data_IF_616598506667
#
_entry.id   IF_616598506667
#
_cell.length_a   1.000
_cell.length_b   1.000
_cell.length_c   1.000
_cell.angle_alpha   90.00
_cell.angle_beta   90.00
_cell.angle_gamma   90.00
#
_symmetry.space_group_name_H-M   'P 1'
#
loop_
_entity.id
_entity.type
_entity.pdbx_description
1 polymer ?
#
# COMPACT_ATOMS: atom_id res chain seq x y z
N UNK A 1 -15.07 16.71 -3.54
CA UNK A 1 -14.01 16.96 -3.16
C UNK A 1 -12.59 15.81 -3.62
N UNK A 2 -11.68 16.40 -4.03
CA UNK A 2 -10.60 15.65 -4.20
C UNK A 2 -9.98 14.94 -3.37
N UNK A 3 -9.50 14.26 -3.83
CA UNK A 3 -8.60 13.35 -2.60
C UNK A 3 -7.31 14.32 -2.09
N UNK A 4 -7.34 14.17 -1.12
CA UNK A 4 -5.81 14.96 -0.68
C UNK A 4 -4.40 15.01 -1.50
N UNK A 5 -4.05 15.86 -2.09
CA UNK A 5 -2.51 16.19 -2.68
C UNK A 5 -2.73 15.22 -3.92
N UNK A 6 -3.72 14.95 -4.81
CA UNK A 6 -4.11 14.50 -5.92
C UNK A 6 -3.21 15.57 -7.22
N UNK A 7 -3.08 16.62 -7.07
CA UNK A 7 -2.16 17.07 -7.98
C UNK A 7 -0.77 17.01 -7.83
N UNK A 8 -0.18 16.32 -7.05
CA UNK A 8 1.20 15.77 -6.73
C UNK A 8 1.37 14.66 -6.93
N UNK A 9 0.33 13.76 -7.09
CA UNK A 9 0.16 12.50 -7.53
C UNK A 9 0.26 12.14 -8.83
N UNK A 10 -0.74 13.29 -9.42
CA UNK A 10 -1.08 13.45 -10.93
C UNK A 10 0.81 14.03 -11.49
N UNK A 11 1.23 14.55 -11.01
CA UNK A 11 2.55 15.13 -11.41
C UNK A 11 3.91 14.44 -11.23
N UNK A 12 3.96 12.83 -10.09
CA UNK A 12 4.46 12.13 -10.27
C UNK A 12 4.68 10.59 -11.40
N UNK A 13 3.42 10.99 -12.35
CA UNK A 13 3.09 10.16 -12.99
C UNK A 13 2.78 10.88 -14.32
N UNK A 14 3.09 10.34 -15.78
CA UNK A 14 2.72 11.00 -17.04
C UNK A 14 1.46 10.64 -17.17
N UNK A 15 0.88 9.62 -16.67
CA UNK A 15 -0.79 9.45 -17.10
C UNK A 15 -1.49 9.60 -15.66
N UNK A 16 -2.61 9.83 -15.84
CA UNK A 16 -3.86 9.51 -14.81
C UNK A 16 -4.15 8.15 -14.69
N UNK A 17 -4.09 7.38 -15.88
CA UNK A 17 -4.33 5.96 -15.70
C UNK A 17 -2.78 5.09 -15.41
N UNK A 18 -1.15 5.50 -15.49
CA UNK A 18 -0.52 5.00 -14.44
C UNK A 18 -0.46 5.07 -13.29
N UNK A 19 -0.82 6.16 -12.44
CA UNK A 19 -1.12 6.36 -11.22
C UNK A 19 -2.21 5.67 -10.89
N UNK A 20 -3.36 5.20 -11.54
CA UNK A 20 -4.49 4.47 -11.05
C UNK A 20 -3.84 2.64 -10.83
N UNK A 21 -2.98 2.57 -12.12
CA UNK A 21 -2.55 0.66 -11.78
C UNK A 21 -1.23 0.94 -10.69
N UNK A 22 -0.50 2.22 -10.55
CA UNK A 22 0.21 2.11 -9.46
C UNK A 22 -0.35 1.80 -8.17
N UNK A 23 -1.17 2.98 -8.22
CA UNK A 23 -1.94 2.48 -6.58
C UNK A 23 -2.18 1.28 -6.40
N UNK A 24 -3.17 1.09 -7.50
CA UNK A 24 -3.80 -0.24 -7.04
C UNK A 24 -2.79 -1.39 -6.85
N UNK A 25 -2.16 -1.91 -7.75
CA UNK A 25 -1.04 -2.46 -7.45
C UNK A 25 -0.29 -2.54 -6.21
N UNK A 26 0.32 -1.30 -5.99
CA UNK A 26 0.76 -0.92 -4.20
C UNK A 26 -0.17 -1.45 -3.36
N UNK A 27 -1.62 -0.62 -3.58
CA UNK A 27 -2.52 -1.51 -2.39
C UNK A 27 -2.76 -2.71 -2.45
N UNK A 28 -2.39 -3.86 -3.51
CA UNK A 28 -2.87 -5.01 -3.16
C UNK A 28 -1.37 -5.67 -2.56
N UNK A 29 -0.05 -5.06 -2.82
CA UNK A 29 0.97 -5.58 -1.80
C UNK A 29 0.79 -5.26 -0.45
N UNK A 30 -0.06 -4.20 -0.08
CA UNK A 30 -0.31 -3.56 1.06
C UNK A 30 -1.34 -4.70 1.88
N UNK A 31 -2.04 -5.00 1.11
CA UNK A 31 -3.50 -6.26 2.11
C UNK A 31 -2.27 -7.43 1.98
N UNK A 32 -1.80 -8.05 0.89
CA UNK A 32 -1.31 -9.06 0.83
C UNK A 32 -0.51 -9.55 1.87
N UNK A 33 0.11 -8.16 2.79
CA UNK A 33 1.61 -8.40 3.60
C UNK A 33 1.14 -8.29 4.82
N UNK A 34 -0.64 -7.58 5.25
CA UNK A 34 -1.00 -7.13 6.10
C UNK A 34 -0.38 -5.83 7.44
N UNK A 35 -0.38 -4.62 5.87
CA UNK A 35 0.37 -3.30 5.87
C UNK A 35 1.69 -3.49 6.69
N UNK A 36 2.55 -4.79 6.90
CA UNK A 36 3.64 -4.92 7.28
C UNK A 36 5.11 -4.16 6.26
N UNK A 37 4.28 -4.56 5.13
CA UNK A 37 5.72 -4.21 4.01
C UNK A 37 5.15 -2.15 3.50
N UNK A 38 4.38 -1.55 4.71
CA UNK A 38 4.47 -0.26 4.64
C UNK A 38 5.96 0.13 4.58
N UNK A 39 6.19 1.75 3.84
CA UNK A 39 6.69 2.60 3.76
C UNK A 39 6.87 3.80 4.69
N UNK A 40 5.68 4.38 5.22
CA UNK A 40 5.39 5.20 5.88
C UNK A 40 5.81 5.34 7.66
N UNK A 41 6.36 5.83 8.41
CA UNK A 41 6.77 5.76 9.68
C UNK A 41 4.88 5.68 10.60
N UNK A 42 5.48 5.95 11.79
CA UNK A 42 3.98 5.64 13.07
C UNK A 42 2.92 6.98 12.78
N UNK A 43 4.11 8.17 12.57
CA UNK A 43 3.15 9.37 12.90
C UNK A 43 2.89 9.75 11.47
N UNK A 44 2.99 9.00 10.14
CA UNK A 44 2.72 9.20 9.08
C UNK A 44 1.40 8.42 8.68
N UNK A 45 1.22 7.27 10.07
CA UNK A 45 0.11 6.23 8.90
C UNK A 45 -1.26 7.10 8.97
N UNK A 46 -2.25 6.52 8.01
CA UNK A 46 -3.42 6.99 8.03
C UNK A 46 -4.24 6.76 8.90
N UNK A 47 -5.18 7.52 9.73
CA UNK A 47 -6.07 7.26 10.90
C UNK A 47 -7.76 7.37 10.49
N UNK A 48 -8.17 6.56 10.84
CA UNK A 48 -9.85 6.77 10.31
C UNK A 48 -10.39 6.76 12.35
N UNK A 49 -11.12 8.24 12.24
CA UNK A 49 -11.82 8.45 13.80
C UNK A 49 -12.85 7.43 13.76
N UNK A 50 -12.55 6.73 14.84
CA UNK A 50 -14.33 6.06 15.39
C UNK A 50 -14.54 6.70 16.78
N UNK A 51 -15.81 6.11 16.89
CA UNK A 51 -16.16 6.63 18.50
C UNK A 51 -15.59 6.04 19.36
N UNK A 52 -14.81 5.11 19.35
CA UNK A 52 -14.07 4.20 20.27
C UNK A 52 -12.35 4.71 20.31
N UNK A 53 -12.04 5.87 19.40
CA UNK A 53 -10.53 6.65 18.87
C UNK A 53 -9.87 6.53 17.81
N UNK A 54 -8.75 6.83 17.71
CA UNK A 54 -7.85 7.01 16.61
C UNK A 54 -7.84 5.43 16.19
N UNK A 55 -8.08 4.57 14.98
CA UNK A 55 -7.07 3.65 14.48
C UNK A 55 -6.74 3.60 13.31
N UNK A 56 -5.76 2.82 13.05
CA UNK A 56 -5.71 2.82 11.57
C UNK A 56 -6.46 2.59 10.28
N UNK A 57 -6.57 3.56 9.41
CA UNK A 57 -7.69 3.29 8.09
C UNK A 57 -7.43 1.94 7.68
N UNK A 58 -8.86 1.22 7.45
CA UNK A 58 -8.84 -0.19 6.51
C UNK A 58 -8.17 0.02 5.28
N UNK A 59 -8.38 1.61 4.95
CA UNK A 59 -8.33 1.37 3.41
C UNK A 59 -7.23 1.63 2.68
N UNK A 60 -6.80 0.03 2.05
CA UNK A 60 -5.42 -0.19 1.54
C UNK A 60 -5.05 1.05 0.33
N UNK A 61 -6.21 1.95 -0.22
CA UNK A 61 -5.52 2.85 -1.12
C UNK A 61 -5.27 4.15 -0.47
N UNK A 62 -6.12 4.38 0.62
CA UNK A 62 -5.57 5.58 1.16
C UNK A 62 -3.74 5.50 1.39
N UNK A 63 -3.36 4.06 1.89
CA UNK A 63 -2.01 3.94 2.46
C UNK A 63 -1.17 4.54 1.33
N UNK A 64 -1.57 3.48 0.43
CA UNK A 64 -0.67 4.07 -1.04
C UNK A 64 -0.66 4.79 -1.68
N UNK A 65 -1.38 5.83 -1.70
CA UNK A 65 -1.58 7.13 -2.64
C UNK A 65 -0.62 8.12 -1.43
N UNK A 66 -0.92 7.73 0.20
CA UNK A 66 0.21 8.79 1.32
C UNK A 66 1.39 8.29 0.98
N UNK A 67 1.62 6.53 0.68
CA UNK A 67 2.91 6.35 0.34
C UNK A 67 3.83 6.80 -0.63
N UNK A 68 2.66 7.11 -1.80
CA UNK A 68 3.40 7.23 -3.24
C UNK A 68 3.98 9.12 -3.02
N UNK A 69 2.90 9.58 -2.39
CA UNK A 69 3.34 11.11 -1.63
C UNK A 69 4.66 11.28 -1.06
N UNK A 70 5.48 10.50 -0.78
CA UNK A 70 6.58 10.62 0.04
C UNK A 70 8.23 10.41 -0.23
N UNK A 71 7.79 9.91 -2.26
CA UNK A 71 8.64 9.74 -2.94
C UNK A 71 9.56 8.36 -2.27
N UNK A 72 9.09 7.76 -1.45
CA UNK A 72 10.22 6.10 -1.20
C UNK A 72 10.05 5.18 -2.00
N UNK A 73 8.75 5.01 -2.64
CA UNK A 73 8.95 3.96 -3.55
C UNK A 73 9.01 3.94 -5.26
N UNK A 74 9.40 3.45 -6.13
CA UNK A 74 9.90 3.27 -7.33
C UNK A 74 8.80 2.59 -8.11
N UNK A 75 8.59 3.72 -9.18
CA UNK A 75 7.73 3.26 -10.27
C UNK A 75 8.02 3.72 -11.50
N UNK A 76 8.12 2.48 -12.39
CA UNK A 76 8.45 2.21 -13.77
C UNK A 76 8.79 1.25 -14.85
N UNK A 77 9.11 1.30 -15.66
CA UNK A 77 9.12 0.33 -16.52
C UNK A 77 10.31 -0.18 -16.77
N UNK A 78 10.37 -1.75 -16.86
CA UNK A 78 12.15 -2.71 -16.95
C UNK A 78 12.84 -2.43 -15.10
N UNK A 79 11.49 -2.69 -13.89
CA UNK A 79 12.13 -3.17 -12.62
C UNK A 79 12.08 -4.58 -12.66
N UNK A 80 12.50 -4.94 -11.37
CA UNK A 80 11.72 -6.15 -11.09
C UNK A 80 11.46 -7.16 -11.73
N UNK A 81 11.21 -8.31 -12.23
CA UNK A 81 9.69 -8.98 -12.45
C UNK A 81 9.11 -9.43 -11.37
N UNK A 82 7.80 -9.46 -11.49
CA UNK A 82 7.11 -9.63 -10.98
C UNK A 82 6.81 -10.71 -9.55
N UNK A 83 7.46 -12.14 -10.26
CA UNK A 83 7.76 -13.26 -9.63
C UNK A 83 8.42 -13.27 -8.68
N UNK A 84 9.60 -12.53 -9.32
CA UNK A 84 10.87 -12.39 -8.21
C UNK A 84 10.55 -11.23 -7.21
N UNK A 85 9.81 -10.23 -7.64
CA UNK A 85 9.35 -9.60 -6.24
C UNK A 85 8.82 -9.82 -5.21
N UNK A 86 7.41 -10.93 -5.49
CA UNK A 86 6.92 -11.31 -4.97
C UNK A 86 7.49 -12.60 -3.97
N UNK A 87 8.76 -13.36 -4.66
CA UNK A 87 9.49 -14.17 -3.62
C UNK A 87 10.40 -13.77 -2.45
N UNK A 88 10.72 -12.62 -2.96
CA UNK A 88 11.85 -11.58 -2.29
C UNK A 88 10.84 -10.88 -0.73
N UNK A 89 9.52 -10.33 -1.09
CA UNK A 89 8.55 -9.85 -0.33
C UNK A 89 8.03 -10.97 0.38
N UNK A 90 7.71 -12.06 0.42
CA UNK A 90 7.22 -13.21 0.76
C UNK A 90 8.12 -13.20 1.58
N UNK A 91 9.57 -13.69 1.47
CA UNK A 91 10.35 -13.70 2.39
C UNK A 91 10.70 -12.88 3.62
N UNK A 92 10.53 -11.65 3.17
CA UNK A 92 10.92 -10.42 4.13
C UNK A 92 9.98 -10.39 4.95
N UNK A 93 8.68 -9.91 4.67
CA UNK A 93 7.21 -10.30 5.17
C UNK A 93 6.46 -11.88 5.06
N UNK A 94 7.20 -12.79 6.20
CA UNK A 94 6.33 -13.69 6.03
C UNK A 94 5.05 -13.35 6.83
N UNK A 95 3.79 -14.15 5.64
CA UNK A 95 2.18 -13.90 5.64
C UNK A 95 2.49 -14.83 6.99
N UNK A 96 1.40 -14.54 8.20
CA UNK A 96 0.69 -15.20 9.42
C UNK A 96 0.08 -15.89 8.89
N UNK A 97 -0.02 -17.49 8.54
CA UNK A 97 -1.19 -18.21 8.24
C UNK A 97 -1.74 -18.34 9.28
N UNK A 98 -3.22 -17.69 9.06
CA UNK A 98 -4.09 -17.60 10.16
C UNK A 98 -4.50 -19.39 9.70
N UNK A 99 -4.25 -20.34 10.59
CA UNK A 99 -4.97 -21.51 10.33
C UNK A 99 -6.52 -21.40 10.86
N UNK A 100 -7.39 -21.30 10.20
CA UNK A 100 -8.63 -21.36 10.67
C UNK A 100 -8.59 -23.35 11.17
N UNK A 101 -9.11 -23.10 12.16
CA UNK A 101 -9.42 -24.21 12.57
C UNK A 101 -10.24 -24.75 11.76
N UNK A 102 -10.18 -26.08 11.20
CA UNK A 102 -10.99 -26.97 10.65
C UNK A 102 -11.96 -27.43 11.55
N UNK A 103 -12.78 -26.90 11.76
CA UNK A 103 -14.08 -27.59 12.44
C UNK A 103 -14.43 -29.04 12.57
N UNK A 104 -13.94 -29.71 13.41
CA UNK A 104 -14.93 -31.05 13.76
C UNK A 104 -16.53 -30.87 13.84
#
# INVERSE_FOLDING_TARGET
MAEPGIDRLLSLTDSKYRLTVVTAKRAQQLLRYSFKNTVLDSSELPKMRTIEGDKSDPNPVTWAMQELRTDRLETGEGLIVEDRLNKLLDQLYPREVIETPSGE
#
